data_IF_032396349381
#
_entry.id   IF_032396349381
#
_cell.length_a   1.000
_cell.length_b   1.000
_cell.length_c   1.000
_cell.angle_alpha   90.00
_cell.angle_beta   90.00
_cell.angle_gamma   90.00
#
_symmetry.space_group_name_H-M   'P 1'
#
loop_
_entity.id
_entity.type
_entity.pdbx_description
1 polymer ?
#
# COMPACT_ATOMS: atom_id res chain seq x y z
N UNK A 1 -0.51 -38.25 57.93
CA UNK A 1 -0.36 -38.34 56.58
C UNK A 1 -1.13 -37.87 55.63
N UNK A 2 -0.66 -36.62 54.64
CA UNK A 2 -1.57 -36.26 53.82
C UNK A 2 -1.05 -34.85 53.25
N UNK A 3 -0.03 -35.05 52.90
CA UNK A 3 0.82 -33.80 52.00
C UNK A 3 0.15 -33.22 50.86
N UNK A 4 -0.16 -31.95 50.89
CA UNK A 4 -1.17 -31.49 49.99
C UNK A 4 0.14 -30.71 49.08
N UNK A 5 0.25 -31.41 48.28
CA UNK A 5 1.19 -30.85 47.06
C UNK A 5 1.00 -29.41 46.57
N UNK A 6 1.15 -28.19 46.65
CA UNK A 6 1.57 -27.46 46.04
C UNK A 6 2.14 -27.56 44.21
N UNK A 7 0.70 -27.45 43.45
CA UNK A 7 1.18 -26.94 41.99
C UNK A 7 1.81 -25.51 42.16
N UNK A 8 3.33 -26.06 41.31
CA UNK A 8 3.94 -25.07 40.95
C UNK A 8 3.16 -24.54 39.49
N UNK A 9 2.78 -23.08 39.57
CA UNK A 9 2.62 -22.48 38.50
C UNK A 9 3.79 -22.35 37.44
N UNK A 10 3.70 -22.31 36.48
CA UNK A 10 5.00 -22.12 35.44
C UNK A 10 5.09 -20.67 35.31
N UNK A 11 6.59 -20.05 35.64
CA UNK A 11 6.95 -18.50 35.42
C UNK A 11 6.32 -18.22 34.06
N UNK A 12 5.18 -16.76 33.88
CA UNK A 12 4.81 -16.24 32.75
C UNK A 12 6.11 -16.41 32.27
N UNK A 13 5.59 -16.19 30.54
CA UNK A 13 6.14 -16.86 29.52
C UNK A 13 6.93 -15.05 29.52
N UNK A 14 8.39 -15.15 29.47
CA UNK A 14 9.37 -14.08 29.14
C UNK A 14 8.58 -13.05 28.44
N UNK A 15 9.05 -11.76 29.05
CA UNK A 15 8.15 -10.38 28.30
C UNK A 15 8.79 -10.57 26.54
N UNK A 16 7.55 -10.50 25.72
CA UNK A 16 8.18 -10.54 24.30
C UNK A 16 8.95 -9.07 23.91
N UNK A 17 10.61 -8.97 23.38
CA UNK A 17 10.92 -7.58 23.21
C UNK A 17 10.07 -7.03 22.28
N UNK A 18 10.08 -5.80 23.13
CA UNK A 18 9.12 -4.29 22.47
C UNK A 18 9.65 -4.57 21.07
N UNK A 19 8.89 -4.58 20.11
CA UNK A 19 8.96 -4.27 19.05
C UNK A 19 9.02 -2.74 18.90
N UNK A 20 10.21 -2.08 18.36
CA UNK A 20 9.93 -0.54 17.53
C UNK A 20 9.38 -0.03 16.86
N UNK A 21 8.81 1.16 17.48
CA UNK A 21 7.82 1.55 16.71
C UNK A 21 8.48 1.84 15.28
N UNK A 22 9.22 2.02 14.51
CA UNK A 22 10.01 2.02 13.52
C UNK A 22 9.57 0.52 12.69
N UNK A 23 9.37 -0.48 13.38
CA UNK A 23 9.25 -1.87 13.06
C UNK A 23 7.92 -2.42 12.77
N UNK A 24 6.86 -1.07 12.80
CA UNK A 24 5.69 -1.56 12.50
C UNK A 24 5.06 -1.56 10.97
N UNK A 25 5.28 0.16 10.54
CA UNK A 25 5.27 0.02 9.21
C UNK A 25 6.54 -0.56 8.12
N UNK A 26 7.02 -1.80 8.43
CA UNK A 26 8.14 -2.61 8.06
C UNK A 26 7.13 -3.44 6.45
N UNK A 27 7.72 -3.66 5.69
CA UNK A 27 7.01 -4.59 4.36
C UNK A 27 8.26 -5.39 3.88
N UNK A 28 8.32 -6.66 5.06
CA UNK A 28 9.18 -7.75 5.00
C UNK A 28 8.07 -9.14 4.80
N UNK A 29 8.20 -10.42 4.60
CA UNK A 29 7.71 -11.01 3.51
C UNK A 29 6.59 -11.89 4.38
N UNK A 30 6.44 -11.48 6.04
CA UNK A 30 5.56 -11.99 6.91
C UNK A 30 4.06 -11.11 6.67
N UNK A 31 4.52 -9.81 6.25
CA UNK A 31 3.44 -8.97 6.05
C UNK A 31 2.28 -9.34 4.90
N UNK A 32 3.22 -10.18 3.53
CA UNK A 32 2.80 -10.55 2.13
C UNK A 32 1.88 -12.16 2.49
N UNK A 33 2.14 -12.49 3.58
CA UNK A 33 1.82 -14.15 4.26
C UNK A 33 0.44 -14.06 4.70
N UNK A 34 -0.62 -14.63 3.67
CA UNK A 34 -2.20 -14.35 3.57
C UNK A 34 -2.66 -15.75 3.45
N UNK A 35 -2.94 -16.70 4.19
CA UNK A 35 -3.41 -17.89 3.96
C UNK A 35 -5.02 -17.65 3.61
N UNK A 36 -5.85 -16.71 3.23
CA UNK A 36 -7.17 -16.52 3.01
C UNK A 36 -7.45 -15.61 1.38
N UNK A 37 -6.10 -15.66 0.31
CA UNK A 37 -6.06 -15.24 -0.93
C UNK A 37 -7.88 -15.36 -1.37
N UNK A 38 -8.04 -15.03 -1.90
CA UNK A 38 -9.17 -14.76 -2.25
C UNK A 38 -9.12 -15.57 -3.96
N UNK A 39 -8.28 -15.65 -4.55
CA UNK A 39 -8.09 -15.74 -6.20
C UNK A 39 -6.74 -16.30 -6.53
N UNK A 40 -6.12 -17.00 -7.38
CA UNK A 40 -5.08 -17.84 -7.97
C UNK A 40 -4.28 -16.09 -8.40
N UNK A 41 -4.95 -15.51 -8.81
CA UNK A 41 -4.17 -13.84 -9.42
C UNK A 41 -3.52 -13.27 -7.60
N UNK A 42 -4.88 -13.34 -6.93
CA UNK A 42 -4.53 -12.56 -5.44
C UNK A 42 -3.05 -13.36 -5.29
N UNK A 43 -3.37 -14.67 -5.15
CA UNK A 43 -1.91 -15.16 -4.23
C UNK A 43 -0.56 -14.86 -5.37
N UNK A 44 -0.56 -14.98 -6.58
CA UNK A 44 0.03 -14.86 -7.47
C UNK A 44 1.02 -13.32 -7.01
N UNK A 45 0.33 -12.77 -6.97
CA UNK A 45 0.77 -10.90 -6.67
C UNK A 45 1.55 -10.83 -5.20
N UNK A 46 0.70 -11.67 -4.29
CA UNK A 46 1.46 -11.56 -2.88
C UNK A 46 3.11 -12.40 -2.82
N UNK A 47 2.67 -13.39 -3.76
CA UNK A 47 3.85 -14.40 -4.06
C UNK A 47 4.87 -13.80 -4.70
N UNK A 48 4.75 -12.61 -5.82
CA UNK A 48 5.15 -12.43 -6.56
C UNK A 48 6.16 -10.82 -5.73
N UNK A 49 5.51 -10.23 -4.91
CA UNK A 49 6.14 -9.94 -3.52
C UNK A 49 6.97 -10.35 -2.60
N UNK A 50 6.60 -11.40 -2.10
CA UNK A 50 8.09 -12.22 -1.32
C UNK A 50 8.74 -12.63 -1.87
N UNK A 51 8.94 -12.98 -2.98
CA UNK A 51 9.84 -13.15 -4.35
C UNK A 51 11.00 -12.14 -4.47
N UNK A 52 9.62 -10.90 -5.20
CA UNK A 52 10.74 -9.48 -4.65
C UNK A 52 11.78 -8.81 -3.80
N UNK A 53 10.66 -9.71 -2.73
CA UNK A 53 11.61 -9.15 -1.42
C UNK A 53 13.07 -9.78 -1.32
N UNK A 54 12.56 -11.18 -1.26
CA UNK A 54 14.25 -12.54 -1.35
C UNK A 54 15.15 -11.95 -2.29
N UNK A 55 14.80 -11.44 -3.72
CA UNK A 55 15.58 -10.88 -4.72
C UNK A 55 16.54 -9.77 -4.43
N UNK A 56 15.86 -8.68 -3.77
CA UNK A 56 16.38 -7.62 -3.83
C UNK A 56 17.71 -7.45 -3.34
N UNK A 57 17.96 -7.81 -1.73
CA UNK A 57 19.21 -7.74 -1.36
C UNK A 57 19.25 -8.86 0.00
N UNK A 58 20.29 -9.48 0.06
CA UNK A 58 20.28 -11.11 1.00
C UNK A 58 20.46 -10.07 2.40
N UNK A 59 19.98 -10.01 3.56
CA UNK A 59 19.17 -9.76 4.79
C UNK A 59 18.71 -8.80 4.95
N UNK A 60 18.35 -8.21 4.19
CA UNK A 60 17.42 -6.71 4.43
C UNK A 60 16.37 -7.36 5.33
N UNK A 61 15.34 -8.60 4.58
CA UNK A 61 14.07 -8.97 4.55
C UNK A 61 13.11 -7.97 4.91
N UNK A 62 13.23 -7.23 3.82
CA UNK A 62 11.80 -6.01 3.53
C UNK A 62 11.78 -5.48 2.58
N UNK A 63 11.23 -5.03 1.80
CA UNK A 63 10.69 -3.98 0.69
C UNK A 63 11.62 -2.88 0.65
N UNK A 64 12.80 -2.52 0.37
CA UNK A 64 13.50 -1.22 0.23
C UNK A 64 13.90 -1.32 -1.01
N UNK A 65 14.04 -0.07 -2.24
CA UNK A 65 14.83 -0.35 -3.07
C UNK A 65 15.87 1.14 -2.97
N UNK A 66 17.04 0.28 -3.56
CA UNK A 66 18.75 0.69 -3.04
C UNK A 66 19.36 1.12 -4.46
N UNK A 67 18.28 1.03 -5.77
CA UNK A 67 19.04 0.99 -6.86
C UNK A 67 19.77 2.22 -7.31
N UNK A 68 20.70 3.03 -8.15
CA UNK A 68 21.18 4.19 -8.12
C UNK A 68 20.70 4.83 -9.01
N UNK A 69 20.37 4.17 -9.76
CA UNK A 69 19.53 4.53 -11.24
C UNK A 69 17.98 5.07 -10.70
N UNK A 70 17.28 5.66 -10.36
CA UNK A 70 15.95 6.06 -9.86
C UNK A 70 14.68 5.39 -11.15
N UNK A 71 15.47 5.39 -12.56
CA UNK A 71 15.03 4.57 -13.81
C UNK A 71 14.75 3.46 -13.79
N UNK A 72 15.27 2.27 -12.99
CA UNK A 72 15.81 1.32 -12.92
C UNK A 72 14.61 0.87 -12.22
N UNK A 73 13.86 1.64 -11.04
CA UNK A 73 12.99 1.21 -9.98
C UNK A 73 11.72 1.10 -10.92
N UNK A 74 11.48 1.86 -11.58
CA UNK A 74 10.28 1.50 -12.64
C UNK A 74 10.30 0.12 -13.35
N UNK A 75 11.58 -0.38 -13.73
CA UNK A 75 11.64 -1.67 -14.39
C UNK A 75 11.12 -2.83 -13.36
N UNK A 76 11.38 -2.63 -12.21
CA UNK A 76 11.39 -3.66 -11.40
C UNK A 76 9.44 -3.77 -10.85
N UNK A 77 8.56 -2.31 -11.10
CA UNK A 77 7.72 -2.24 -10.63
C UNK A 77 6.68 -3.01 -12.36
N UNK A 78 7.21 -3.19 -13.28
CA UNK A 78 6.99 -3.81 -14.54
C UNK A 78 7.13 -5.16 -14.62
N UNK A 79 8.56 -5.36 -14.22
CA UNK A 79 8.99 -6.88 -14.01
C UNK A 79 7.84 -7.45 -12.94
N UNK A 80 7.82 -6.85 -11.72
CA UNK A 80 6.64 -7.61 -10.64
C UNK A 80 5.42 -7.59 -11.47
N UNK A 81 4.79 -7.05 -12.07
CA UNK A 81 3.73 -7.95 -13.24
C UNK A 81 3.76 -8.63 -14.25
N UNK A 82 4.77 -8.93 -14.82
CA UNK A 82 5.48 -9.56 -15.64
C UNK A 82 5.48 -11.15 -14.53
N UNK A 83 5.96 -10.99 -13.20
CA UNK A 83 6.48 -12.29 -12.57
C UNK A 83 4.92 -12.99 -11.72
N UNK A 84 4.04 -11.85 -11.73
CA UNK A 84 2.90 -12.29 -10.72
C UNK A 84 1.76 -12.87 -12.30
N UNK A 85 2.31 -12.32 -12.85
CA UNK A 85 1.39 -13.12 -14.48
C UNK A 85 1.99 -14.42 -14.72
N UNK A 86 3.13 -14.61 -14.70
CA UNK A 86 4.08 -16.40 -14.86
C UNK A 86 3.63 -16.93 -13.86
N UNK A 87 3.74 -16.78 -12.62
CA UNK A 87 3.27 -17.81 -11.35
C UNK A 87 1.73 -17.62 -11.32
N UNK A 88 1.07 -17.54 -11.95
CA UNK A 88 -0.43 -17.01 -12.04
C UNK A 88 -0.65 -18.25 -13.38
N UNK A 89 0.59 -18.18 -14.25
CA UNK A 89 -0.33 -19.17 -15.55
C UNK A 89 0.74 -20.90 -15.08
N UNK A 90 1.52 -20.32 -14.02
CA UNK A 90 2.26 -22.17 -13.97
C UNK A 90 1.00 -22.60 -12.71
N UNK A 91 0.71 -21.61 -11.98
CA UNK A 91 -0.36 -22.44 -10.97
C UNK A 91 -1.43 -22.95 -12.04
N UNK A 92 -1.87 -22.19 -12.55
CA UNK A 92 -3.14 -23.02 -13.83
C UNK A 92 -2.97 -24.14 -14.31
N UNK A 93 -1.25 -24.13 -15.03
CA UNK A 93 -0.92 -25.45 -15.58
C UNK A 93 -0.97 -26.82 -14.71
N UNK A 94 -0.25 -26.18 -13.54
CA UNK A 94 -0.64 -26.92 -12.49
C UNK A 94 -1.57 -28.36 -12.06
N UNK A 95 -2.76 -27.16 -11.58
CA UNK A 95 -3.98 -27.43 -11.38
C UNK A 95 -4.67 -28.64 -12.54
N UNK A 96 -4.10 -28.43 -13.79
CA UNK A 96 -4.60 -28.68 -14.99
C UNK A 96 -4.21 -30.12 -14.89
N UNK A 97 -2.83 -30.25 -14.38
CA UNK A 97 -1.89 -31.33 -14.47
C UNK A 97 -2.51 -32.58 -13.79
N UNK A 98 -2.85 -32.79 -12.29
CA UNK A 98 -3.19 -32.98 -11.21
C UNK A 98 -4.03 -34.26 -11.68
N UNK A 99 -3.94 -35.70 -11.20
CA UNK A 99 -5.03 -36.38 -11.83
C UNK A 99 -6.42 -36.49 -11.22
N UNK A 100 -6.90 -35.88 -10.30
CA UNK A 100 -8.20 -36.15 -10.02
C UNK A 100 -9.10 -35.18 -11.19
N UNK A 101 -8.66 -34.71 -12.16
CA UNK A 101 -9.69 -34.27 -13.54
C UNK A 101 -9.39 -34.85 -14.57
N UNK A 102 -8.55 -35.70 -14.48
CA UNK A 102 -8.36 -36.56 -15.69
C UNK A 102 -9.23 -37.67 -16.04
N UNK A 103 -10.91 -37.75 -15.05
CA UNK A 103 -11.61 -39.10 -15.11
C UNK A 103 -12.62 -39.07 -15.82
N UNK A 104 -12.93 -37.36 -16.59
CA UNK A 104 -13.98 -37.03 -17.90
C UNK A 104 -13.12 -36.85 -18.94
N UNK A 105 -12.49 -37.37 -19.40
CA UNK A 105 -11.59 -36.88 -20.92
C UNK A 105 -11.94 -37.08 -22.62
N UNK A 106 -12.17 -38.53 -22.10
CA UNK A 106 -12.72 -39.69 -23.25
C UNK A 106 -14.03 -38.80 -24.12
N UNK A 107 -14.40 -38.25 -23.67
CA UNK A 107 -16.05 -37.93 -24.22
C UNK A 107 -15.94 -36.90 -25.26
N UNK A 108 -15.28 -36.07 -24.89
CA UNK A 108 -14.78 -34.57 -25.70
C UNK A 108 -14.72 -34.19 -26.97
N UNK A 109 -14.21 -35.39 -27.53
CA UNK A 109 -14.01 -35.01 -28.89
C UNK A 109 -14.75 -34.97 -29.91
N UNK A 110 -15.62 -35.37 -29.94
CA UNK A 110 -16.67 -34.68 -30.91
C UNK A 110 -17.66 -33.67 -30.57
N UNK A 111 -17.88 -32.89 -29.19
CA UNK A 111 -18.61 -31.93 -28.61
C UNK A 111 -17.64 -30.94 -29.17
N UNK A 112 -16.30 -30.47 -29.38
CA UNK A 112 -15.02 -29.58 -30.17
C UNK A 112 -15.03 -29.70 -30.98
N UNK A 113 -16.19 -30.08 -32.53
CA UNK A 113 -15.66 -29.79 -33.64
C UNK A 113 -16.71 -28.72 -34.10
N UNK A 114 -17.80 -28.63 -33.01
CA UNK A 114 -18.98 -27.55 -33.59
C UNK A 114 -19.24 -26.54 -32.66
N UNK A 115 -17.94 -25.59 -32.11
CA UNK A 115 -18.13 -24.78 -31.55
C UNK A 115 -17.09 -23.68 -32.30
N UNK A 116 -16.94 -23.57 -32.84
CA UNK A 116 -16.28 -21.87 -33.31
C UNK A 116 -17.09 -20.78 -34.02
N UNK A 117 -18.20 -20.15 -33.04
CA UNK A 117 -18.06 -18.68 -33.02
C UNK A 117 -17.44 -17.68 -32.54
N UNK A 118 -16.49 -16.69 -33.07
CA UNK A 118 -15.46 -15.87 -32.46
C UNK A 118 -16.32 -14.46 -31.34
N UNK A 119 -17.41 -15.01 -31.19
CA UNK A 119 -18.27 -14.08 -30.75
C UNK A 119 -18.75 -14.59 -29.23
N UNK A 120 -18.73 -16.11 -28.98
CA UNK A 120 -18.87 -16.85 -27.71
C UNK A 120 -17.46 -16.44 -27.20
N UNK A 121 -16.39 -16.25 -27.69
CA UNK A 121 -15.12 -16.58 -27.19
C UNK A 121 -14.63 -15.33 -26.30
N UNK A 122 -15.68 -14.14 -26.99
CA UNK A 122 -15.26 -13.14 -26.99
C UNK A 122 -16.27 -12.04 -25.89
N UNK A 123 -17.46 -12.95 -25.75
CA UNK A 123 -18.37 -12.37 -24.69
C UNK A 123 -17.98 -12.96 -23.24
N UNK A 124 -17.05 -14.57 -23.67
CA UNK A 124 -16.72 -15.30 -22.26
C UNK A 124 -15.41 -14.35 -21.69
N UNK A 125 -14.68 -13.88 -22.76
CA UNK A 125 -13.38 -12.92 -22.60
C UNK A 125 -13.84 -11.46 -21.33
N UNK A 126 -15.12 -11.09 -22.08
CA UNK A 126 -15.84 -10.13 -21.49
C UNK A 126 -16.21 -10.01 -19.99
N UNK A 127 -17.07 -11.09 -19.95
CA UNK A 127 -17.54 -12.12 -18.25
C UNK A 127 -16.39 -11.93 -17.44
N UNK A 128 -15.40 -12.54 -18.03
CA UNK A 128 -13.67 -12.89 -17.46
C UNK A 128 -13.23 -11.74 -16.50
N UNK A 129 -13.55 -10.58 -17.75
CA UNK A 129 -12.43 -9.56 -17.29
C UNK A 129 -13.67 -8.46 -16.68
N UNK A 130 -15.23 -8.98 -16.83
CA UNK A 130 -16.04 -8.30 -15.12
C UNK A 130 -15.41 -8.84 -14.05
N UNK A 131 -15.67 -10.41 -14.02
CA UNK A 131 -15.89 -10.87 -13.01
C UNK A 131 -14.40 -10.12 -12.03
N UNK A 132 -13.14 -10.35 -12.87
CA UNK A 132 -11.92 -10.13 -12.42
C UNK A 132 -12.08 -8.58 -12.05
N UNK A 133 -12.50 -7.89 -12.38
CA UNK A 133 -12.75 -6.29 -12.31
C UNK A 133 -13.42 -6.35 -10.75
N UNK A 134 -14.98 -7.11 -11.00
CA UNK A 134 -15.69 -7.06 -9.55
C UNK A 134 -14.49 -8.15 -8.64
N UNK A 135 -13.73 -8.76 -8.71
CA UNK A 135 -13.14 -9.19 -7.42
C UNK A 135 -11.99 -8.43 -7.19
N UNK A 136 -11.12 -7.37 -8.16
CA UNK A 136 -10.31 -6.19 -7.66
C UNK A 136 -11.13 -5.49 -6.94
N UNK A 137 -12.73 -5.11 -6.96
CA UNK A 137 -12.93 -4.04 -6.38
C UNK A 137 -13.29 -4.91 -5.00
N UNK A 138 -13.68 -6.18 -4.67
CA UNK A 138 -13.22 -6.55 -3.90
C UNK A 138 -12.32 -6.80 -2.72
N UNK A 139 -11.12 -6.94 -3.16
CA UNK A 139 -9.84 -6.98 -2.64
C UNK A 139 -9.82 -5.47 -2.35
N UNK A 140 -9.92 -4.47 -3.22
CA UNK A 140 -9.46 -3.04 -2.78
C UNK A 140 -10.19 -2.71 -1.88
N UNK A 141 -11.55 -2.67 -1.57
CA UNK A 141 -12.36 -2.45 -0.64
C UNK A 141 -12.36 -2.96 0.92
N UNK A 142 -12.04 -4.10 0.74
CA UNK A 142 -11.83 -4.88 1.95
C UNK A 142 -10.02 -4.41 2.12
N UNK A 143 -9.45 -4.09 2.01
CA UNK A 143 -7.99 -3.46 2.25
C UNK A 143 -8.41 -2.02 2.90
N UNK A 144 -9.38 -1.18 1.78
CA UNK A 144 -9.63 0.10 2.55
C UNK A 144 -10.41 -0.15 3.72
N UNK A 145 -11.13 -0.92 3.97
CA UNK A 145 -12.28 -1.22 5.39
C UNK A 145 -11.26 -1.60 6.60
N UNK A 146 -10.36 -2.45 5.86
CA UNK A 146 -9.27 -3.18 6.94
C UNK A 146 -8.51 -1.65 7.66
N UNK A 147 -7.74 -0.79 6.93
CA UNK A 147 -6.97 0.14 7.43
C UNK A 147 -8.20 1.50 8.01
N UNK A 148 -9.14 1.41 7.60
CA UNK A 148 -10.33 2.22 8.28
C UNK A 148 -10.88 2.01 9.37
N UNK A 149 -11.01 0.48 9.92
CA UNK A 149 -11.50 -0.07 11.48
C UNK A 149 -10.35 0.34 12.06
N UNK A 150 -9.30 0.60 11.51
CA UNK A 150 -7.73 0.62 12.17
C UNK A 150 -7.39 2.06 12.61
N UNK A 151 -8.10 2.93 12.08
CA UNK A 151 -7.82 4.14 11.57
C UNK A 151 -7.26 4.97 12.94
N UNK A 152 -7.52 4.63 13.96
CA UNK A 152 -7.70 5.57 15.39
C UNK A 152 -5.54 5.06 15.82
N UNK A 153 -5.68 3.59 15.48
CA UNK A 153 -4.26 3.59 15.96
C UNK A 153 -3.27 3.81 15.20
N UNK A 154 -3.75 4.03 13.64
CA UNK A 154 -2.67 4.67 12.72
C UNK A 154 -2.31 6.17 12.81
N UNK A 155 -3.83 6.94 13.22
CA UNK A 155 -2.99 8.44 13.89
C UNK A 155 -2.27 8.52 14.87
N UNK A 156 -2.52 7.28 15.63
CA UNK A 156 -2.13 7.50 16.99
C UNK A 156 -0.30 7.06 16.52
N UNK A 157 -0.48 6.44 15.84
CA UNK A 157 1.16 5.77 15.31
C UNK A 157 2.02 7.24 14.30
N UNK A 158 1.46 8.01 13.79
CA UNK A 158 1.69 8.97 13.14
C UNK A 158 2.05 10.12 13.95
N UNK A 159 1.00 10.72 15.24
CA UNK A 159 1.55 11.13 15.98
C UNK A 159 2.40 10.50 16.32
N UNK A 160 2.36 9.40 17.44
CA UNK A 160 3.75 9.32 17.93
C UNK A 160 5.12 9.31 16.99
N UNK A 161 5.44 8.96 15.70
CA UNK A 161 6.37 8.87 14.86
C UNK A 161 6.81 10.33 14.75
N UNK A 162 5.92 11.13 14.51
CA UNK A 162 5.75 12.57 13.56
C UNK A 162 5.70 13.80 14.51
N UNK A 163 5.01 14.06 15.47
CA UNK A 163 4.06 14.86 16.09
C UNK A 163 2.71 15.21 15.81
N UNK A 164 2.25 14.16 14.18
CA UNK A 164 1.23 15.41 13.69
C UNK A 164 0.31 14.64 14.03
N UNK A 165 -0.87 14.85 14.40
CA UNK A 165 -2.07 14.69 15.20
C UNK A 165 -3.03 14.99 14.52
N UNK A 166 -3.75 14.01 13.63
CA UNK A 166 -4.76 13.76 12.69
C UNK A 166 -6.33 13.72 13.18
N UNK A 167 -6.92 15.25 13.05
CA UNK A 167 -8.45 15.24 13.49
C UNK A 167 -9.47 15.18 12.23
N UNK A 168 -10.12 14.15 12.50
CA UNK A 168 -11.16 13.42 11.84
C UNK A 168 -12.33 14.44 11.80
N UNK A 169 -12.70 15.80 11.42
CA UNK A 169 -13.47 17.04 11.29
C UNK A 169 -14.70 16.91 10.24
N UNK A 170 -14.11 15.87 8.85
CA UNK A 170 -14.98 15.50 8.10
C UNK A 170 -15.43 14.61 7.89
N UNK A 171 -16.42 13.52 7.98
CA UNK A 171 -16.66 12.16 7.88
C UNK A 171 -16.43 11.44 6.42
N UNK A 172 -16.86 12.73 5.55
CA UNK A 172 -17.16 12.51 3.98
C UNK A 172 -15.58 11.91 3.39
N UNK A 173 -14.04 12.74 3.90
CA UNK A 173 -13.25 12.49 3.51
C UNK A 173 -12.15 11.69 4.19
N UNK A 174 -12.24 11.27 5.78
CA UNK A 174 -11.87 10.22 6.60
C UNK A 174 -11.46 9.04 5.50
N UNK A 175 -11.91 8.45 5.09
CA UNK A 175 -11.86 7.26 4.41
C UNK A 175 -10.67 7.63 3.16
N UNK A 176 -10.63 8.35 2.85
CA UNK A 176 -9.59 8.95 1.61
C UNK A 176 -8.26 9.50 2.20
N UNK A 177 -8.63 10.70 3.04
CA UNK A 177 -7.71 11.05 4.08
C UNK A 177 -6.62 9.77 4.42
N UNK A 178 -7.32 8.69 5.01
CA UNK A 178 -5.96 7.88 5.76
C UNK A 178 -5.63 7.06 4.68
N UNK A 179 -6.49 6.85 3.62
CA UNK A 179 -5.70 5.77 2.39
C UNK A 179 -4.32 6.57 1.89
N UNK A 180 -4.75 8.11 1.87
CA UNK A 180 -3.57 8.76 0.87
C UNK A 180 -2.55 8.75 1.89
N UNK A 181 -2.62 9.24 3.57
CA UNK A 181 -1.79 9.32 4.78
C UNK A 181 -0.97 8.11 4.43
N UNK A 182 -1.43 6.71 4.14
CA UNK A 182 -0.97 5.44 4.46
C UNK A 182 -0.14 5.17 3.16
N UNK A 183 -0.77 5.72 1.95
CA UNK A 183 0.06 5.58 0.92
C UNK A 183 1.23 6.34 0.96
N UNK A 184 1.03 7.61 1.34
CA UNK A 184 2.52 8.58 1.72
C UNK A 184 3.43 8.18 2.28
N UNK A 185 3.35 7.40 3.62
CA UNK A 185 4.04 7.02 4.17
C UNK A 185 4.75 5.13 3.76
N UNK A 186 4.13 4.84 2.92
CA UNK A 186 4.17 3.46 2.71
C UNK A 186 5.29 3.50 1.83
N UNK A 187 4.97 4.84 0.38
CA UNK A 187 6.36 4.92 -0.38
C UNK A 187 7.35 5.59 0.03
N UNK A 188 7.38 6.95 1.00
CA UNK A 188 8.40 7.35 1.97
C UNK A 188 8.64 6.15 2.42
N UNK A 189 8.60 5.00 2.88
CA UNK A 189 9.32 3.69 3.66
C UNK A 189 10.11 3.25 2.34
N UNK A 190 9.05 2.81 1.43
CA UNK A 190 9.84 2.09 0.81
C UNK A 190 11.03 2.57 -0.43
N UNK A 191 10.89 3.81 -0.73
CA UNK A 191 11.63 4.64 -1.38
C UNK A 191 12.53 5.83 -0.65
N UNK A 192 12.79 5.35 0.59
CA UNK A 192 13.55 5.99 1.41
C UNK A 192 15.14 6.48 0.82
N UNK A 193 15.73 6.00 0.51
CA UNK A 193 16.70 6.36 -0.11
C UNK A 193 16.97 7.71 -1.46
N UNK A 194 15.91 7.38 -2.18
CA UNK A 194 15.39 8.33 -3.14
C UNK A 194 14.95 9.86 -2.14
N UNK A 195 14.45 9.76 -0.72
CA UNK A 195 14.09 10.66 0.08
C UNK A 195 15.12 11.40 0.85
N UNK A 196 16.27 10.51 1.09
CA UNK A 196 17.19 10.97 1.84
C UNK A 196 18.54 11.65 0.68
N UNK A 197 18.61 12.68 0.86
CA UNK A 197 19.57 13.51 -0.45
C UNK A 197 20.94 13.36 0.34
N UNK A 198 21.52 12.07 -0.08
CA UNK A 198 22.57 11.68 0.75
C UNK A 198 23.91 12.92 1.00
N UNK A 199 23.46 14.30 1.49
CA UNK A 199 24.40 15.31 2.21
C UNK A 199 23.94 15.19 3.58
N UNK A 200 25.29 15.61 4.07
CA UNK A 200 25.34 15.69 5.63
C UNK A 200 24.02 16.18 6.48
N UNK A 201 22.72 17.06 5.77
CA UNK A 201 22.07 17.95 6.65
C UNK A 201 20.98 16.49 6.65
N UNK A 202 19.87 16.81 7.82
CA UNK A 202 18.67 16.20 8.02
C UNK A 202 17.76 15.99 6.65
N UNK A 203 17.53 14.84 6.71
CA UNK A 203 16.47 13.95 5.95
C UNK A 203 15.40 15.04 5.34
N UNK A 204 15.60 15.94 4.24
CA UNK A 204 14.77 16.44 3.31
C UNK A 204 13.18 16.30 2.99
N UNK A 205 13.29 15.11 3.48
CA UNK A 205 11.64 14.67 3.44
C UNK A 205 11.47 13.53 4.31
N UNK A 206 11.45 13.99 5.59
CA UNK A 206 11.22 12.89 6.66
C UNK A 206 9.49 12.46 6.82
N UNK A 207 9.45 11.73 7.28
CA UNK A 207 7.90 11.19 7.34
C UNK A 207 7.00 12.19 7.77
N UNK A 208 7.82 13.05 8.77
CA UNK A 208 6.86 14.17 9.46
C UNK A 208 6.57 15.18 8.31
N UNK A 209 7.58 15.64 7.38
CA UNK A 209 7.74 16.18 6.34
C UNK A 209 6.17 16.12 5.01
N UNK A 210 6.24 14.74 4.71
CA UNK A 210 5.40 13.97 3.63
C UNK A 210 4.29 13.88 4.00
N UNK A 211 3.37 13.32 5.74
CA UNK A 211 2.42 13.82 5.70
C UNK A 211 1.58 14.84 6.12
N UNK A 212 2.75 16.18 6.12
CA UNK A 212 2.49 17.09 6.56
C UNK A 212 1.76 17.55 5.02
N UNK A 213 2.59 17.79 4.34
CA UNK A 213 2.07 18.39 2.85
C UNK A 213 1.41 17.05 2.14
N UNK A 214 0.74 16.19 2.40
CA UNK A 214 -0.21 15.15 2.22
C UNK A 214 -1.88 15.48 2.94
N UNK A 215 -1.53 16.10 4.21
CA UNK A 215 -2.55 17.20 4.92
C UNK A 215 -3.03 18.36 4.45
N UNK A 216 -1.86 18.70 4.21
CA UNK A 216 -1.93 20.47 3.40
C UNK A 216 -2.46 20.46 1.98
N UNK A 217 -2.24 19.38 1.10
CA UNK A 217 -3.47 19.25 -0.10
C UNK A 217 -4.33 18.59 -0.41
N UNK A 218 -5.15 17.90 1.23
CA UNK A 218 -6.16 17.89 0.92
C UNK A 218 -7.08 19.02 1.53
N UNK A 219 -6.43 19.31 2.59
CA UNK A 219 -6.73 20.85 3.12
C UNK A 219 -6.95 21.89 2.45
N UNK A 220 -6.50 22.44 1.34
CA UNK A 220 -6.11 23.22 0.06
C UNK A 220 -7.58 23.02 -0.70
N UNK A 221 -7.56 21.68 -1.04
CA UNK A 221 -8.25 20.62 -1.99
C UNK A 221 -9.55 21.22 -1.86
N UNK A 222 -10.62 21.03 -0.13
CA UNK A 222 -11.14 21.18 0.13
C UNK A 222 -11.80 22.38 1.06
N UNK A 223 -10.65 22.87 1.68
CA UNK A 223 -11.48 24.07 2.79
C UNK A 223 -11.63 23.63 3.53
N UNK A 224 -10.87 22.94 4.48
CA UNK A 224 -11.17 21.71 5.75
C UNK A 224 -9.67 21.52 6.76
N UNK A 225 -9.81 21.75 7.84
CA UNK A 225 -8.21 21.57 8.64
C UNK A 225 -8.73 20.10 9.26
N UNK A 226 -7.83 19.44 9.05
CA UNK A 226 -7.10 17.84 9.73
C UNK A 226 -6.08 18.15 10.88
N UNK A 227 -6.17 19.37 11.27
CA UNK A 227 -5.14 19.55 11.97
C UNK A 227 -5.39 19.78 13.92
N UNK A 228 -5.19 19.94 14.53
CA UNK A 228 -5.18 20.70 16.00
C UNK A 228 -4.63 22.47 15.86
N UNK A 229 -5.62 22.89 15.64
CA UNK A 229 -5.58 24.73 15.75
C UNK A 229 -4.56 25.06 16.60
N UNK A 230 -3.90 24.63 17.59
CA UNK A 230 -2.67 24.83 18.34
C UNK A 230 -1.48 24.42 17.53
N UNK A 231 -1.70 23.47 16.91
CA UNK A 231 0.02 22.80 15.95
C UNK A 231 -0.05 23.57 14.86
N UNK A 232 -0.92 24.01 14.03
CA UNK A 232 -1.09 24.89 12.90
C UNK A 232 -0.24 26.29 13.27
N UNK A 233 -0.62 26.89 14.20
CA UNK A 233 0.26 27.99 14.66
C UNK A 233 1.48 27.98 15.04
N UNK A 234 2.17 26.72 15.20
CA UNK A 234 3.41 26.29 15.44
C UNK A 234 4.50 25.89 13.86
N UNK A 235 3.32 25.17 12.95
CA UNK A 235 3.97 25.27 11.46
C UNK A 235 3.92 26.52 10.35
N UNK A 236 3.59 27.66 10.71
CA UNK A 236 3.39 28.57 10.58
C UNK A 236 4.79 29.43 10.92
N UNK A 237 5.58 29.15 10.82
CA UNK A 237 7.05 30.19 11.05
C UNK A 237 6.52 31.03 9.27
N UNK A 238 6.54 32.13 9.57
CA UNK A 238 6.66 33.19 8.70
C UNK A 238 7.37 32.96 7.46
N UNK A 239 7.06 32.17 6.44
CA UNK A 239 7.70 32.82 5.23
C UNK A 239 8.30 34.02 4.64
N UNK A 240 9.15 34.59 4.85
CA UNK A 240 9.84 35.65 4.44
C UNK A 240 10.02 35.69 3.13
N UNK A 241 9.49 36.60 2.15
CA UNK A 241 10.16 36.82 0.96
C UNK A 241 10.39 35.72 -0.24
N UNK A 242 8.53 35.69 -0.73
CA UNK A 242 8.48 34.97 -1.91
C UNK A 242 7.09 35.25 -1.77
N UNK A 243 6.57 36.22 -2.24
CA UNK A 243 4.98 36.45 -3.17
C UNK A 243 5.65 35.85 -4.91
N UNK A 244 5.28 34.60 -5.10
CA UNK A 244 4.92 33.68 -6.01
C UNK A 244 3.17 34.08 -5.67
N UNK A 245 2.38 34.48 -6.74
CA UNK A 245 1.39 34.55 -6.30
C UNK A 245 0.22 32.93 -6.23
N UNK A 246 -0.50 33.05 -5.24
CA UNK A 246 -1.30 31.78 -4.92
C UNK A 246 -1.89 31.49 -5.77
N UNK A 247 -1.41 29.70 -6.45
CA UNK A 247 -1.60 29.48 -7.51
C UNK A 247 -3.60 29.68 -7.51
N UNK A 248 -3.87 29.97 -8.88
CA UNK A 248 -5.65 30.29 -8.81
C UNK A 248 -6.15 29.30 -7.94
N UNK A 249 -7.59 29.59 -6.99
CA UNK A 249 -8.45 28.76 -6.65
C UNK A 249 -8.58 27.78 -7.43
N UNK A 250 -7.78 26.03 -7.30
CA UNK A 250 -8.75 25.27 -8.60
C UNK A 250 -10.30 25.21 -8.64
N UNK A 251 -10.83 25.60 -9.13
CA UNK A 251 -12.54 25.05 -8.73
C UNK A 251 -12.60 23.41 -8.66
N UNK A 252 -13.31 23.23 -7.53
CA UNK A 252 -13.46 21.80 -6.92
C UNK A 252 -13.86 21.31 -8.27
N UNK A 253 -13.03 20.03 -9.21
CA UNK A 253 -13.39 18.94 -9.88
C UNK A 253 -15.11 19.42 -10.00
N UNK A 254 -15.47 19.59 -11.70
CA UNK A 254 -16.86 19.16 -11.81
C UNK A 254 -17.87 18.46 -11.30
N UNK A 255 -16.54 16.74 -11.83
CA UNK A 255 -16.91 15.82 -11.66
C UNK A 255 -17.02 14.97 -10.28
N UNK A 256 -18.51 14.29 -9.79
CA UNK A 256 -18.41 14.18 -8.59
C UNK A 256 -17.78 12.57 -8.63
N UNK A 257 -17.19 11.72 -9.56
CA UNK A 257 -17.33 10.39 -9.46
C UNK A 257 -15.51 9.72 -9.67
N UNK A 258 -15.15 10.23 -9.27
CA UNK A 258 -13.34 10.10 -9.32
C UNK A 258 -13.59 8.29 -8.33
N UNK A 259 -12.89 7.24 -8.63
CA UNK A 259 -13.04 6.10 -7.28
C UNK A 259 -11.83 7.14 -6.67
N UNK A 260 -12.07 6.40 -5.53
CA UNK A 260 -11.62 6.76 -4.27
C UNK A 260 -9.80 6.26 -4.83
N UNK A 261 -9.25 5.56 -5.02
CA UNK A 261 -8.35 5.25 -5.58
C UNK A 261 -7.25 6.03 -6.62
N UNK A 262 -8.11 6.15 -7.56
CA UNK A 262 -8.08 7.52 -8.69
C UNK A 262 -7.58 8.76 -7.94
N UNK A 263 -8.47 9.01 -6.79
CA UNK A 263 -7.86 10.55 -6.58
C UNK A 263 -7.29 10.29 -5.31
N UNK A 264 -6.88 9.18 -4.64
CA UNK A 264 -5.52 9.46 -3.69
C UNK A 264 -3.96 9.57 -5.42
N UNK A 265 -4.35 8.29 -6.10
CA UNK A 265 -3.06 8.47 -6.70
C UNK A 265 -3.21 10.46 -7.82
N UNK A 266 -4.12 10.56 -8.17
CA UNK A 266 -4.26 12.61 -8.27
C UNK A 266 -3.39 12.95 -6.86
N UNK A 267 -3.91 12.96 -6.52
CA UNK A 267 -2.90 13.68 -4.66
C UNK A 267 -1.74 13.08 -4.61
N UNK A 268 -1.33 11.89 -5.21
CA UNK A 268 -0.09 11.12 -4.56
C UNK A 268 0.85 12.27 -6.05
N UNK A 269 0.40 12.21 -7.21
CA UNK A 269 0.69 13.23 -8.62
C UNK A 269 1.04 14.46 -7.68
N UNK A 270 0.24 14.96 -7.28
CA UNK A 270 0.17 16.63 -6.58
C UNK A 270 1.60 16.65 -5.67
N UNK A 271 1.66 15.84 -4.57
CA UNK A 271 2.73 15.65 -3.61
C UNK A 271 4.20 15.12 -4.64
N UNK A 272 4.27 14.35 -5.28
CA UNK A 272 5.59 14.44 -5.92
C UNK A 272 5.56 15.55 -7.10
N UNK A 273 4.83 16.31 -7.41
CA UNK A 273 5.58 17.49 -8.20
C UNK A 273 5.61 18.79 -6.93
N UNK A 274 4.79 18.91 -5.80
CA UNK A 274 5.30 19.81 -4.34
C UNK A 274 7.26 19.40 -4.59
N UNK A 275 7.20 17.87 -4.11
CA UNK A 275 8.69 17.79 -3.34
C UNK A 275 9.55 18.88 -4.43
N UNK A 276 9.21 18.43 -5.98
CA UNK A 276 10.74 19.23 -6.55
C UNK A 276 11.85 18.01 -6.39
N UNK A 277 11.65 16.30 -6.74
CA UNK A 277 12.34 15.91 -5.96
C UNK A 277 12.42 14.63 -7.18
N UNK A 278 13.27 15.14 -7.84
CA UNK A 278 13.69 15.15 -9.89
C UNK A 278 14.04 12.82 -9.61
N UNK A 279 14.58 12.42 -8.42
CA UNK A 279 14.55 10.78 -8.45
C UNK A 279 13.22 10.27 -8.56
N UNK A 280 12.12 11.16 -7.18
CA UNK A 280 11.12 10.19 -7.14
C UNK A 280 10.33 10.55 -8.70
N UNK A 281 10.31 11.89 -9.31
CA UNK A 281 9.79 12.32 -10.79
C UNK A 281 10.17 11.26 -11.94
N UNK A 282 11.36 10.92 -11.55
CA UNK A 282 11.74 9.59 -12.65
C UNK A 282 11.09 8.35 -12.19
N UNK A 283 10.76 7.92 -11.22
CA UNK A 283 10.51 6.45 -10.63
C UNK A 283 8.90 6.52 -11.13
N UNK A 284 8.08 7.97 -11.02
CA UNK A 284 6.71 7.30 -11.29
C UNK A 284 6.18 8.64 -12.50
N UNK A 285 7.01 9.56 -13.00
CA UNK A 285 6.25 10.04 -14.27
C UNK A 285 7.25 9.44 -15.57
N UNK A 286 7.30 8.08 -15.67
CA UNK A 286 8.31 7.72 -17.14
C UNK A 286 7.55 8.08 -18.26
N UNK A 287 8.65 8.53 -18.90
CA UNK A 287 8.18 8.96 -20.70
C UNK A 287 7.40 10.67 -20.20
N UNK A 288 7.95 11.85 -19.47
CA UNK A 288 7.08 12.92 -19.51
C UNK A 288 6.02 12.87 -18.98
N UNK A 289 5.36 11.60 -18.46
CA UNK A 289 3.71 12.03 -18.25
C UNK A 289 3.27 12.60 -17.34
N UNK A 290 1.99 12.80 -18.20
CA UNK A 290 1.16 13.89 -17.07
C UNK A 290 0.18 13.32 -16.20
N UNK A 291 0.60 12.05 -15.51
CA UNK A 291 -0.02 11.27 -15.00
C UNK A 291 0.92 10.14 -14.23
N UNK A 292 0.65 9.55 -12.72
CA UNK A 292 1.67 8.59 -12.49
C UNK A 292 1.67 7.09 -13.26
N UNK A 293 2.96 6.58 -13.35
CA UNK A 293 2.90 5.33 -14.74
C UNK A 293 2.02 4.04 -13.73
N UNK A 294 1.20 3.29 -14.57
CA UNK A 294 0.19 2.41 -14.10
C UNK A 294 0.86 1.52 -13.47
N UNK A 295 1.93 0.94 -14.15
CA UNK A 295 2.96 0.25 -13.27
C UNK A 295 3.56 0.51 -11.63
N UNK A 296 3.81 1.56 -11.59
CA UNK A 296 3.56 2.62 -9.71
C UNK A 296 2.36 1.87 -9.37
N UNK A 297 1.31 2.84 -10.01
CA UNK A 297 -0.18 2.18 -9.53
C UNK A 297 0.13 0.24 -8.97
N UNK A 298 0.09 0.02 -10.13
CA UNK A 298 -0.58 -1.19 -9.89
C UNK A 298 0.29 -1.94 -8.65
N UNK A 299 1.79 -1.44 -8.61
CA UNK A 299 2.46 -2.21 -7.87
C UNK A 299 2.58 -1.67 -6.30
N UNK A 300 2.35 -0.21 -6.04
CA UNK A 300 2.02 0.05 -4.52
C UNK A 300 0.79 -0.11 -4.06
N UNK A 301 -0.56 -0.85 -5.07
CA UNK A 301 -1.54 -0.81 -4.69
C UNK A 301 -1.44 -2.32 -4.30
N UNK A 302 -0.84 -3.36 -5.11
CA UNK A 302 -0.91 -4.57 -4.39
C UNK A 302 0.16 -4.52 -2.84
N UNK A 303 0.93 -3.63 -2.67
CA UNK A 303 1.85 -3.73 -1.37
C UNK A 303 1.05 -3.39 -0.83
N UNK A 304 0.11 -2.21 -1.02
CA UNK A 304 -1.28 -1.99 0.24
C UNK A 304 -2.38 -3.48 0.48
N UNK A 305 -2.51 -4.00 -0.72
CA UNK A 305 -3.64 -4.62 -0.44
C UNK A 305 -3.26 -6.01 -0.22
N UNK A 306 -1.99 -6.51 0.09
CA UNK A 306 -1.72 -7.46 0.23
C UNK A 306 -0.77 -6.98 2.13
N UNK A 307 -0.55 -6.18 2.37
CA UNK A 307 0.18 -5.91 3.79
C UNK A 307 -0.33 -5.34 4.65
N UNK A 308 -1.73 -4.76 4.69
CA UNK A 308 -3.03 -4.12 5.11
C UNK A 308 -3.14 -4.78 6.63
N UNK A 309 -3.49 -5.82 6.66
CA UNK A 309 -4.10 -7.04 7.24
C UNK A 309 -2.96 -7.07 8.44
N UNK A 310 -1.97 -7.22 7.69
CA UNK A 310 -0.76 -8.04 9.25
C UNK A 310 -0.44 -6.11 9.43
N UNK A 311 -0.56 -5.32 8.71
CA UNK A 311 0.37 -4.53 9.33
C UNK A 311 -0.31 -3.78 10.67
N UNK A 312 -1.98 -3.98 10.48
CA UNK A 312 -3.03 -3.76 11.62
C UNK A 312 -2.92 -4.46 12.50
N UNK A 313 -2.53 -5.58 12.59
CA UNK A 313 -2.26 -6.90 13.34
C UNK A 313 -1.28 -6.38 14.25
N UNK A 314 0.06 -6.15 13.59
CA UNK A 314 1.25 -5.62 14.27
C UNK A 314 0.87 -3.98 14.94
N UNK A 315 0.29 -3.03 14.31
CA UNK A 315 -0.28 -2.15 15.29
C UNK A 315 -1.42 -2.33 16.36
N UNK A 316 -1.71 -3.24 16.46
CA UNK A 316 -2.84 -3.46 17.04
C UNK A 316 -1.92 -4.11 18.73
N UNK A 317 -0.94 -5.10 18.06
CA UNK A 317 -0.37 -5.82 18.92
C UNK A 317 0.76 -4.45 20.27
N UNK A 318 1.12 -4.03 19.39
CA UNK A 318 2.48 -2.71 19.50
C UNK A 318 1.50 -2.19 20.89
N UNK A 319 -0.09 -1.59 20.45
CA UNK A 319 0.03 -1.20 21.23
C UNK A 319 -1.08 -1.93 23.01
N UNK A 320 -1.35 -2.69 22.45
CA UNK A 320 -1.22 -3.61 23.71
C UNK A 320 -0.68 -3.62 24.26
N UNK A 321 0.86 -4.20 24.24
CA UNK A 321 1.75 -3.93 25.03
C UNK A 321 2.11 -2.98 25.49
N UNK A 322 1.94 -1.80 25.69
CA UNK A 322 2.16 -0.45 25.96
C UNK A 322 1.18 -0.27 26.98
N UNK A 323 -0.04 -1.27 27.07
CA UNK A 323 -1.40 -0.34 27.83
C UNK A 323 -1.49 -1.62 29.09
N UNK A 324 -0.77 -3.25 29.00
CA UNK A 324 -0.62 -3.67 29.84
C UNK A 324 0.75 -3.48 30.77
N UNK A 325 0.68 -2.22 30.90
CA UNK A 325 2.05 -1.75 31.99
C UNK A 325 1.73 -0.37 32.29
#
# INVERSE_FOLDING_TARGET
>A
MGDIAFNKTDPPPPPQPRKSINEILKFDTEVFEHNGHQSVADKSHAEALRMLIRDMQPGMDRLCFSADNPREVHGIFKSFSIKATRIRMDQKHHNRSTPAFQINSVGHSEANRKRKSGVALEEERRLLKVYARNRRKSLEERAVDKLFEHRFLWYRFWENRTGIKVVEQNLRLQKRVILFLFYTDMIGTILRKYMDDGSVKPAKFTARFLLQNALDIVSEHYRVSFQDPAQRAVSELPKEGKSVGAPAPLQAPKNPKLHRQELVWSWMRRLIDQLNNDSLRAIFLHNHGWTISPESQVFFNHVFYHSIEKLNSRLSIYYQQLHDL
#
